data_IF_905232960449
#
_entry.id   IF_905232960449
#
_cell.length_a   1.000
_cell.length_b   1.000
_cell.length_c   1.000
_cell.angle_alpha   90.00
_cell.angle_beta   90.00
_cell.angle_gamma   90.00
#
_symmetry.space_group_name_H-M   'P 1'
#
loop_
_entity.id
_entity.type
_entity.pdbx_description
1 polymer ?
#
# COMPACT_ATOMS: atom_id res chain seq x y z
N UNK A 1 -15.75 -8.43 9.59
CA UNK A 1 -14.36 -7.38 9.65
C UNK A 1 -14.46 -6.80 8.24
N UNK A 2 -14.28 -5.30 8.07
CA UNK A 2 -14.60 -4.91 6.79
C UNK A 2 -12.73 -4.30 5.99
N UNK A 3 -12.13 -4.79 5.38
CA UNK A 3 -11.03 -4.58 4.91
C UNK A 3 -11.21 -3.58 3.42
N UNK A 4 -10.92 -2.09 3.75
CA UNK A 4 -11.22 -0.85 3.01
C UNK A 4 -10.11 -0.65 2.12
N UNK A 5 -9.86 -0.69 1.08
CA UNK A 5 -9.04 -0.48 0.24
C UNK A 5 -9.66 1.27 -0.25
N UNK A 6 -8.55 2.17 -0.41
CA UNK A 6 -8.91 3.40 -0.65
C UNK A 6 -8.23 3.36 -1.94
N UNK A 7 -8.99 4.03 -2.89
CA UNK A 7 -8.88 4.34 -4.18
C UNK A 7 -9.14 5.57 -4.61
N UNK A 8 -8.00 6.23 -5.60
CA UNK A 8 -7.74 7.72 -6.34
C UNK A 8 -7.56 7.42 -7.82
N UNK A 9 -7.33 8.73 -8.15
CA UNK A 9 -6.68 8.70 -9.66
C UNK A 9 -5.18 8.88 -9.62
N UNK A 10 -4.48 7.61 -10.54
CA UNK A 10 -3.07 7.71 -10.82
C UNK A 10 -2.27 6.13 -9.87
N UNK A 11 -3.29 6.18 -8.77
CA UNK A 11 -2.53 4.81 -8.08
C UNK A 11 -2.57 3.36 -8.73
N UNK A 12 -0.84 3.07 -8.37
CA UNK A 12 -0.37 1.55 -8.83
C UNK A 12 -1.20 0.82 -8.85
N UNK A 13 -1.93 0.10 -9.52
CA UNK A 13 -2.80 -1.01 -9.99
C UNK A 13 -2.19 -2.40 -9.48
N UNK A 14 -0.97 -2.57 -8.90
CA UNK A 14 -0.11 -3.59 -8.19
C UNK A 14 -0.28 -3.62 -6.74
N UNK A 15 -0.45 -2.67 -6.58
CA UNK A 15 -0.66 -2.17 -5.05
C UNK A 15 -1.50 -2.55 -4.49
N UNK A 16 -2.75 -2.22 -5.43
CA UNK A 16 -4.12 -2.71 -4.84
C UNK A 16 -4.38 -3.85 -5.06
N UNK A 17 -4.59 -4.60 -6.66
CA UNK A 17 -4.82 -5.78 -6.93
C UNK A 17 -3.99 -6.95 -6.22
N UNK A 18 -2.83 -6.78 -5.44
CA UNK A 18 -1.72 -7.83 -4.74
C UNK A 18 -2.73 -8.09 -3.88
N UNK A 19 -2.19 -7.00 -2.57
CA UNK A 19 -3.11 -7.77 -1.47
C UNK A 19 -4.64 -7.60 -1.47
N UNK A 20 -5.25 -7.38 -2.34
CA UNK A 20 -6.80 -7.58 -2.35
C UNK A 20 -6.74 -9.03 -2.77
N UNK A 21 -5.96 -9.52 -3.44
CA UNK A 21 -6.17 -10.76 -3.85
C UNK A 21 -6.08 -12.11 -3.02
N UNK A 22 -5.16 -11.55 -2.30
CA UNK A 22 -4.96 -11.94 -0.85
C UNK A 22 -6.24 -12.10 0.13
N UNK A 23 -6.77 -10.86 0.27
CA UNK A 23 -7.96 -11.12 1.14
C UNK A 23 -8.86 -11.54 0.32
N UNK A 24 -9.08 -11.46 -0.84
CA UNK A 24 -10.46 -11.89 -1.75
C UNK A 24 -10.46 -13.74 -1.79
N UNK A 25 -9.66 -14.28 -2.05
CA UNK A 25 -9.39 -15.59 -1.31
C UNK A 25 -9.68 -16.09 0.10
N UNK A 26 -9.49 -15.39 0.65
CA UNK A 26 -10.01 -15.06 2.36
C UNK A 26 -11.28 -15.22 2.88
N UNK A 27 -11.59 -14.23 1.66
CA UNK A 27 -13.33 -13.27 1.48
C UNK A 27 -14.51 -15.06 1.80
N UNK A 28 -15.54 -14.39 2.94
CA UNK A 28 -16.23 -14.99 3.33
C UNK A 28 -17.71 -14.45 4.19
N UNK A 29 -17.97 -14.97 5.34
CA UNK A 29 -19.40 -14.55 6.59
C UNK A 29 -18.34 -13.34 7.30
N UNK A 30 -17.21 -13.72 7.15
CA UNK A 30 -16.60 -13.20 8.73
C UNK A 30 -15.51 -11.98 7.81
N UNK A 31 -15.06 -12.08 6.48
CA UNK A 31 -14.26 -11.06 6.01
C UNK A 31 -14.95 -10.58 4.62
N UNK A 32 -14.88 -8.93 4.99
CA UNK A 32 -15.60 -8.32 3.43
C UNK A 32 -14.67 -7.51 2.99
N UNK A 33 -14.28 -7.08 1.52
CA UNK A 33 -13.62 -6.05 1.10
C UNK A 33 -14.46 -5.24 0.55
N UNK A 34 -13.96 -3.60 0.75
CA UNK A 34 -14.55 -2.82 0.09
C UNK A 34 -13.77 -2.11 -0.56
N UNK A 35 -13.82 -1.25 -1.75
CA UNK A 35 -13.03 -0.68 -2.21
C UNK A 35 -13.35 0.72 -2.59
N UNK A 36 -12.88 2.07 -1.88
CA UNK A 36 -13.90 3.37 -1.70
C UNK A 36 -12.88 3.92 -1.81
N UNK A 37 -13.09 5.14 -2.59
CA UNK A 37 -12.66 6.86 -2.76
C UNK A 37 -12.85 8.06 -2.19
N UNK A 38 -12.54 8.94 -2.53
CA UNK A 38 -13.09 10.27 -2.11
C UNK A 38 -14.49 10.66 -2.87
N UNK A 39 -14.57 9.91 -3.74
CA UNK A 39 -16.48 9.89 -4.78
C UNK A 39 -15.96 8.67 -5.40
N UNK A 40 -17.28 7.71 -5.24
CA UNK A 40 -17.63 6.80 -5.76
C UNK A 40 -17.89 6.70 -7.29
N UNK A 41 -17.57 5.56 -8.22
CA UNK A 41 -17.24 5.37 -9.50
C UNK A 41 -15.76 4.74 -10.08
N UNK A 42 -15.69 5.06 -11.13
CA UNK A 42 -14.21 4.83 -11.56
C UNK A 42 -13.27 5.62 -11.53
N UNK A 43 -11.74 4.86 -11.17
CA UNK A 43 -10.70 5.23 -10.94
C UNK A 43 -9.88 4.50 -11.86
N UNK A 44 -8.76 5.82 -12.28
CA UNK A 44 -7.62 5.24 -13.53
C UNK A 44 -6.72 5.41 -13.15
N UNK A 45 -6.20 3.69 -13.03
CA UNK A 45 -4.41 3.71 -12.22
C UNK A 45 -3.67 4.59 -12.92
N UNK A 46 -1.98 4.54 -12.82
CA UNK A 46 -0.84 4.82 -13.48
C UNK A 46 -1.06 4.00 -15.24
N UNK A 47 -1.37 3.06 -14.89
CA UNK A 47 -0.94 1.86 -16.07
C UNK A 47 -2.34 2.27 -17.20
N UNK A 48 -2.93 2.86 -16.49
CA UNK A 48 -4.36 2.73 -17.34
C UNK A 48 -5.68 1.94 -17.00
N UNK A 49 -5.26 0.81 -16.40
CA UNK A 49 -6.28 0.03 -15.85
C UNK A 49 -7.50 1.09 -15.28
N UNK A 50 -8.42 0.82 -15.17
CA UNK A 50 -10.03 1.34 -14.70
C UNK A 50 -10.49 0.42 -13.60
N UNK A 51 -10.04 0.40 -12.06
CA UNK A 51 -11.31 0.41 -11.23
C UNK A 51 -12.04 0.72 -10.68
N UNK A 52 -13.51 0.02 -10.44
CA UNK A 52 -14.62 1.02 -9.45
C UNK A 52 -14.66 0.92 -8.35
N UNK A 53 -14.28 2.16 -7.46
CA UNK A 53 -14.78 2.58 -6.10
C UNK A 53 -16.49 2.14 -6.13
N UNK A 54 -16.86 1.47 -5.07
CA UNK A 54 -17.98 0.99 -5.10
C UNK A 54 -18.73 2.01 -3.85
N UNK A 55 -17.48 2.59 -3.30
CA UNK A 55 -18.02 3.75 -2.50
C UNK A 55 -17.39 5.05 -2.35
N UNK A 56 -18.08 6.28 -1.90
CA UNK A 56 -17.52 7.02 -1.02
C UNK A 56 -16.79 7.04 -0.01
N UNK A 57 -16.14 7.53 0.49
CA UNK A 57 -15.42 6.83 1.80
C UNK A 57 -16.51 8.08 2.97
N UNK A 58 -16.75 8.77 2.56
CA UNK A 58 -17.41 9.39 3.46
C UNK A 58 -18.74 8.09 4.19
N UNK A 59 -19.29 7.38 2.95
CA UNK A 59 -20.20 6.34 3.02
C UNK A 59 -19.95 5.12 3.69
N UNK A 60 -18.71 5.19 3.97
CA UNK A 60 -18.22 3.90 4.98
C UNK A 60 -18.35 3.95 5.90
N UNK A 61 -18.94 3.37 6.72
CA UNK A 61 -19.13 3.09 8.46
C UNK A 61 -18.34 2.88 9.51
N UNK A 62 -17.79 1.51 8.69
CA UNK A 62 -16.61 0.80 9.52
C UNK A 62 -15.86 0.36 8.75
N UNK A 63 -14.37 0.89 9.40
CA UNK A 63 -13.34 -0.10 8.54
C UNK A 63 -12.27 -0.84 9.60
N UNK A 64 -12.42 -1.92 10.22
CA UNK A 64 -11.27 -3.05 10.46
C UNK A 64 -9.93 -3.24 10.23
N UNK A 65 -9.80 -2.98 9.07
CA UNK A 65 -8.36 -2.63 7.58
C UNK A 65 -8.62 -1.19 6.91
N UNK A 66 -7.87 -0.77 6.36
CA UNK A 66 -7.84 0.09 5.83
C UNK A 66 -6.02 -0.40 5.26
N UNK A 67 -6.40 -0.35 4.00
CA UNK A 67 -5.05 -0.74 2.81
C UNK A 67 -5.18 0.59 2.01
N UNK A 68 -3.89 1.25 1.77
CA UNK A 68 -3.63 2.03 0.94
C UNK A 68 -2.19 2.04 -0.14
N UNK A 69 -2.88 1.91 -1.25
CA UNK A 69 -1.70 1.54 -2.21
C UNK A 69 -1.01 3.01 -2.47
N UNK A 70 -0.30 3.17 -3.36
CA UNK A 70 0.31 3.92 -3.47
C UNK A 70 0.55 4.14 -4.94
N UNK A 71 1.62 5.45 -5.50
CA UNK A 71 1.73 6.08 -6.82
C UNK A 71 3.16 6.47 -7.55
N UNK A 72 3.13 6.59 -8.53
CA UNK A 72 4.20 6.84 -9.19
C UNK A 72 4.00 8.77 -8.96
N UNK A 73 2.97 9.37 -8.61
CA UNK A 73 2.84 10.32 -8.45
C UNK A 73 2.06 10.62 -7.37
N UNK A 74 2.88 11.17 -6.04
CA UNK A 74 2.11 11.03 -4.71
C UNK A 74 1.90 12.53 -4.55
N UNK A 75 2.06 13.83 -5.30
CA UNK A 75 1.54 14.81 -5.28
C UNK A 75 -0.10 15.10 -5.27
N UNK A 76 -0.30 14.39 -5.99
CA UNK A 76 -2.18 14.21 -6.04
C UNK A 76 -2.50 13.52 -5.12
N UNK A 77 -2.57 12.28 -4.18
CA UNK A 77 -3.19 11.82 -2.93
C UNK A 77 -2.60 12.57 -1.36
N UNK A 78 -1.10 13.05 -2.32
CA UNK A 78 -0.94 14.28 -0.75
C UNK A 78 -1.81 15.12 -0.37
N UNK A 79 -2.25 16.09 -1.90
CA UNK A 79 -2.97 17.13 -1.32
C UNK A 79 -4.85 16.30 -1.30
N UNK A 80 -5.00 15.07 -1.74
CA UNK A 80 -6.44 14.91 -1.74
C UNK A 80 -7.28 15.38 -0.28
N UNK A 81 -7.46 15.87 0.57
CA UNK A 81 -8.42 16.45 1.70
C UNK A 81 -9.20 15.83 2.35
N UNK A 82 -10.06 15.06 1.35
CA UNK A 82 -10.86 14.01 1.49
C UNK A 82 -10.24 12.54 1.83
N UNK A 83 -9.76 12.52 1.11
CA UNK A 83 -8.60 10.98 2.17
C UNK A 83 -8.09 10.77 2.81
N UNK A 84 -6.92 12.00 2.75
CA UNK A 84 -5.95 12.15 4.21
C UNK A 84 -7.09 12.98 5.10
N UNK A 85 -7.96 13.62 5.46
CA UNK A 85 -8.91 13.77 6.83
C UNK A 85 -9.48 12.66 6.97
N UNK A 86 -10.15 11.33 6.56
CA UNK A 86 -10.94 10.30 6.29
C UNK A 86 -9.91 8.98 6.96
N UNK A 87 -8.60 9.24 6.90
CA UNK A 87 -7.65 8.33 7.34
C UNK A 87 -7.29 9.20 8.45
N UNK A 88 -7.47 10.21 8.86
CA UNK A 88 -6.41 10.62 10.28
C UNK A 88 -7.82 9.86 11.05
N UNK A 89 -9.38 10.22 10.73
CA UNK A 89 -10.70 10.26 11.60
C UNK A 89 -10.58 8.45 11.35
N UNK A 90 -10.39 7.47 10.56
CA UNK A 90 -10.81 6.14 10.42
C UNK A 90 -9.68 5.34 10.80
N UNK A 91 -8.66 5.17 11.08
CA UNK A 91 -7.74 4.61 11.18
C UNK A 91 -7.34 5.08 12.50
N UNK A 92 -7.69 5.78 13.56
CA UNK A 92 -7.27 5.88 15.07
C UNK A 92 -8.88 4.62 15.28
N UNK A 93 -9.81 4.00 14.66
CA UNK A 93 -10.28 3.33 14.83
C UNK A 93 -10.57 1.66 14.18
N UNK A 94 -9.63 1.81 13.45
CA UNK A 94 -9.04 0.82 12.21
C UNK A 94 -8.21 -0.01 13.22
N UNK A 95 -8.29 -1.70 13.36
CA UNK A 95 -7.28 -2.67 13.82
C UNK A 95 -6.13 -2.77 12.93
N UNK A 96 -6.34 -1.93 11.93
CA UNK A 96 -4.86 -2.39 11.21
C UNK A 96 -4.75 -1.25 10.26
N UNK A 97 -4.03 -0.68 10.20
CA UNK A 97 -4.03 0.82 9.00
C UNK A 97 -2.07 0.53 8.44
N UNK A 98 -2.65 -0.21 6.92
CA UNK A 98 -1.43 -1.02 6.11
C UNK A 98 -1.77 -0.03 4.85
N UNK A 99 -0.33 -0.10 4.47
CA UNK A 99 -0.14 1.04 3.08
C UNK A 99 0.76 -0.28 2.13
N UNK A 100 1.38 0.42 0.78
CA UNK A 100 2.32 -0.50 -0.15
C UNK A 100 3.27 0.79 -1.05
N UNK A 101 3.89 0.34 -1.11
CA UNK A 101 4.81 1.37 -2.27
C UNK A 101 4.59 2.72 -1.45
N UNK A 102 4.04 3.94 -1.69
CA UNK A 102 4.32 5.58 -1.67
C UNK A 102 2.83 5.79 -0.82
N UNK A 103 2.54 4.46 -0.87
CA UNK A 103 1.06 5.18 0.03
C UNK A 103 1.29 5.03 1.55
N UNK A 104 2.64 4.88 1.85
CA UNK A 104 3.17 5.10 3.11
C UNK A 104 3.30 6.83 3.97
N UNK A 105 3.59 7.37 2.71
CA UNK A 105 3.79 8.47 2.35
C UNK A 105 2.21 9.44 2.50
N UNK A 106 1.25 9.19 2.05
CA UNK A 106 -0.12 9.49 2.28
C UNK A 106 -0.64 9.29 3.78
N UNK A 107 -0.29 8.13 4.26
CA UNK A 107 -0.42 7.84 5.99
C UNK A 107 0.48 8.73 6.52
N UNK A 108 2.03 9.33 6.26
CA UNK A 108 2.49 10.36 6.72
C UNK A 108 2.10 11.78 6.66
N UNK A 109 1.33 11.86 5.11
CA UNK A 109 0.35 13.03 4.97
C UNK A 109 -0.59 13.86 5.76
N UNK A 110 -1.39 12.25 6.14
CA UNK A 110 -2.40 12.48 7.11
C UNK A 110 -1.67 12.29 8.68
N UNK A 111 -0.67 12.51 9.13
CA UNK A 111 -0.36 12.20 11.03
C UNK A 111 -0.26 10.93 11.35
N UNK A 112 -0.27 10.12 10.44
CA UNK A 112 -0.23 8.65 10.95
C UNK A 112 0.25 8.13 11.43
N UNK A 113 1.97 8.62 10.67
CA UNK A 113 3.44 7.44 10.80
C UNK A 113 4.08 8.43 12.12
N UNK A 114 4.09 9.51 12.19
CA UNK A 114 4.78 10.37 13.37
C UNK A 114 5.55 9.50 14.25
N UNK A 115 7.18 9.63 14.79
CA UNK A 115 7.29 8.72 15.62
C UNK A 115 7.34 6.75 15.13
N UNK A 116 7.03 6.68 13.94
CA UNK A 116 6.65 5.29 13.87
C UNK A 116 7.56 5.02 12.98
N UNK A 117 7.88 3.47 12.95
CA UNK A 117 8.96 2.40 11.89
C UNK A 117 8.02 2.48 10.58
N UNK A 118 8.27 2.80 9.36
CA UNK A 118 7.42 2.34 8.20
C UNK A 118 8.28 2.48 6.91
N UNK A 119 8.01 1.92 6.53
CA UNK A 119 9.10 1.44 4.93
C UNK A 119 8.20 1.79 3.51
N UNK A 120 8.74 2.28 2.41
CA UNK A 120 7.96 2.78 1.41
C UNK A 120 8.69 2.20 0.33
N UNK A 121 8.12 2.47 -0.65
CA UNK A 121 9.23 2.14 -2.19
C UNK A 121 10.46 2.60 -1.92
N UNK A 122 11.50 1.87 -2.64
CA UNK A 122 13.20 2.24 -2.14
C UNK A 122 13.72 3.26 -2.36
N UNK A 123 12.99 3.80 -3.80
CA UNK A 123 13.17 5.33 -3.94
C UNK A 123 12.71 6.61 -3.45
N UNK A 124 11.43 6.32 -2.62
CA UNK A 124 10.87 7.14 -1.73
C UNK A 124 11.12 7.26 -0.51
N UNK A 125 11.44 6.08 0.52
CA UNK A 125 11.64 5.86 1.53
C UNK A 125 12.23 6.65 2.34
N UNK A 126 13.32 7.72 2.10
CA UNK A 126 14.01 8.77 2.78
C UNK A 126 13.10 9.81 3.13
N UNK A 127 11.66 10.43 1.93
CA UNK A 127 10.32 10.99 2.09
C UNK A 127 9.74 11.11 3.16
N UNK A 128 10.10 10.09 4.10
CA UNK A 128 9.11 9.20 5.14
C UNK A 128 9.48 10.07 6.22
N UNK A 129 10.87 10.60 6.06
CA UNK A 129 11.52 11.38 7.83
C UNK A 129 10.51 12.89 7.51
N UNK A 130 9.89 13.41 5.95
CA UNK A 130 9.79 14.66 5.80
C UNK A 130 8.11 14.37 7.22
N UNK A 131 7.26 13.61 7.28
CA UNK A 131 6.76 13.36 7.92
C UNK A 131 6.32 12.87 9.24
N UNK A 132 8.41 12.80 9.85
CA UNK A 132 8.22 12.36 11.15
C UNK A 132 8.67 10.57 11.31
N UNK A 133 8.24 10.06 10.11
CA UNK A 133 8.27 8.27 10.08
C UNK A 133 9.85 8.33 10.79
N UNK A 134 10.27 6.80 11.09
CA UNK A 134 11.61 6.47 10.67
C UNK A 134 11.57 5.68 9.87
N UNK A 135 12.64 5.99 8.65
CA UNK A 135 12.67 4.87 7.51
C UNK A 135 13.33 3.16 7.74
N UNK A 136 12.48 2.29 7.75
CA UNK A 136 13.03 0.92 7.88
C UNK A 136 13.49 0.25 6.15
N UNK A 137 14.55 0.12 6.05
CA UNK A 137 14.42 -0.89 4.52
C UNK A 137 14.02 -2.18 4.68
N UNK A 138 13.06 -2.88 5.08
CA UNK A 138 12.30 -4.15 5.28
C UNK A 138 11.52 -4.34 4.47
N UNK A 139 11.13 -5.65 3.90
CA UNK A 139 9.93 -5.60 3.16
C UNK A 139 8.51 -5.39 3.05
N UNK A 140 8.56 -5.35 4.52
CA UNK A 140 7.14 -5.60 5.55
C UNK A 140 7.23 -5.03 7.16
N UNK A 141 6.87 -3.82 7.47
CA UNK A 141 7.27 -3.27 8.36
C UNK A 141 6.26 -3.56 9.64
N UNK A 142 5.61 -3.56 10.44
CA UNK A 142 4.86 -3.91 11.38
C UNK A 142 5.71 -2.82 12.78
N UNK A 143 4.45 -1.50 13.03
CA UNK A 143 5.08 -0.77 14.16
C UNK A 143 3.09 -0.68 14.87
N UNK A 144 3.10 -1.42 15.66
CA UNK A 144 1.75 -1.45 16.48
C UNK A 144 0.73 -1.98 15.58
N UNK A 145 0.12 -0.96 15.11
CA UNK A 145 -1.36 -1.00 13.99
C UNK A 145 -0.99 -1.11 12.80
N UNK A 146 0.30 -0.21 13.21
CA UNK A 146 0.58 -0.18 11.29
C UNK A 146 1.45 -0.87 10.65
N UNK A 147 0.89 -1.48 9.59
CA UNK A 147 1.58 -2.47 8.66
C UNK A 147 2.12 -1.53 6.89
N UNK A 148 3.27 -1.61 6.98
CA UNK A 148 3.73 -0.81 5.83
C UNK A 148 4.70 -2.01 4.98
N UNK A 149 4.58 -1.95 3.88
CA UNK A 149 4.85 -2.68 2.55
C UNK A 149 5.86 -2.09 1.43
N UNK A 150 6.70 -2.13 1.21
CA UNK A 150 8.27 -1.62 0.47
C UNK A 150 7.14 -1.85 -1.41
N UNK A 151 8.10 -1.66 -2.72
CA UNK A 151 7.43 -1.35 -3.57
C UNK A 151 6.91 -2.13 -3.65
N UNK A 152 5.61 -1.88 -4.73
CA UNK A 152 4.57 -2.85 -5.64
C UNK A 152 4.46 -4.54 -5.30
N UNK A 153 5.51 -5.11 -5.24
CA UNK A 153 5.53 -6.53 -4.96
C UNK A 153 4.76 -6.80 -4.26
N UNK A 154 5.59 -6.20 -3.36
CA UNK A 154 5.68 -6.34 -1.03
C UNK A 154 4.14 -5.96 -0.65
N UNK A 155 3.11 -5.57 -1.48
CA UNK A 155 1.80 -5.76 -1.25
C UNK A 155 0.71 -7.27 -1.09
N UNK A 156 1.93 -8.01 -2.04
CA UNK A 156 1.18 -9.35 -1.88
C UNK A 156 1.66 -10.06 -0.10
N UNK A 157 3.18 -9.94 0.13
CA UNK A 157 3.50 -10.18 1.37
C UNK A 157 3.07 -9.73 2.81
N UNK A 158 2.53 -8.51 2.63
CA UNK A 158 1.56 -7.43 3.38
C UNK A 158 0.90 -8.16 3.70
N UNK A 159 -0.09 -8.84 2.35
CA UNK A 159 -1.23 -8.92 2.96
C UNK A 159 -1.58 -10.48 3.74
N UNK A 160 -0.60 -10.84 3.28
CA UNK A 160 -0.63 -12.14 4.28
C UNK A 160 -0.21 -12.00 5.37
N UNK A 161 1.03 -11.26 5.88
CA UNK A 161 0.73 -10.45 7.08
C UNK A 161 -0.04 -10.32 7.75
N UNK A 162 -0.63 -9.56 7.22
CA UNK A 162 -2.16 -8.83 7.56
C UNK A 162 -3.36 -10.40 8.08
N UNK A 163 -3.26 -11.12 7.32
CA UNK A 163 -3.85 -12.04 7.19
C UNK A 163 -3.85 -13.28 8.55
N UNK A 164 -2.52 -13.26 8.40
CA UNK A 164 -1.70 -13.81 9.56
C UNK A 164 -2.12 -13.39 10.93
N UNK A 165 -2.11 -12.22 11.30
CA UNK A 165 -2.27 -10.95 12.58
C UNK A 165 -3.77 -11.17 13.05
N UNK A 166 -5.00 -11.39 12.01
CA UNK A 166 -6.28 -10.78 11.97
C UNK A 166 -6.77 -11.99 12.38
N UNK A 167 -6.83 -13.28 11.37
CA UNK A 167 -6.63 -14.58 11.77
C UNK A 167 -5.94 -15.30 12.37
N UNK A 168 -5.04 -16.26 11.63
CA UNK A 168 -4.21 -16.83 12.15
C UNK A 168 -3.11 -17.21 10.74
N UNK A 169 -1.92 -18.26 11.32
CA UNK A 169 -1.20 -18.45 9.88
C UNK A 169 -0.72 -19.36 9.19
N UNK A 170 -2.45 -20.25 9.65
CA UNK A 170 -2.76 -21.58 8.80
C UNK A 170 -3.52 -20.85 7.57
N UNK A 171 -4.78 -20.07 8.17
CA UNK A 171 -5.36 -19.45 6.83
C UNK A 171 -4.08 -18.87 5.81
N UNK A 172 -3.51 -17.48 6.29
CA UNK A 172 -2.40 -17.11 5.79
C UNK A 172 -1.62 -18.00 4.56
N UNK A 173 -1.38 -19.15 5.47
CA UNK A 173 -0.75 -20.74 4.51
C UNK A 173 -1.30 -20.76 3.45
N UNK A 174 -2.61 -21.48 4.01
CA UNK A 174 -3.67 -22.09 3.11
C UNK A 174 -3.85 -20.89 1.99
N UNK A 175 -4.42 -19.61 2.14
CA UNK A 175 -4.15 -18.52 1.47
C UNK A 175 -2.87 -18.56 -0.21
N UNK A 176 -1.85 -18.06 0.67
CA UNK A 176 -0.59 -18.29 0.13
C UNK A 176 -0.73 -20.04 -0.82
N UNK A 177 -1.26 -20.93 -0.49
CA UNK A 177 -1.00 -21.67 -1.68
C UNK A 177 -1.84 -21.58 -2.63
N UNK A 178 -3.52 -21.21 -2.22
CA UNK A 178 -4.29 -21.12 -2.84
C UNK A 178 -4.08 -20.29 -4.20
N UNK A 179 -3.14 -19.49 -3.96
CA UNK A 179 -2.63 -18.06 -4.81
C UNK A 179 -1.40 -18.54 -5.70
N UNK A 180 -1.06 -19.94 -5.11
CA UNK A 180 0.61 -20.20 -5.29
C UNK A 180 1.58 -19.53 -5.47
N UNK A 181 1.50 -18.45 -4.50
CA UNK A 181 2.44 -17.36 -4.02
C UNK A 181 3.91 -17.60 -3.84
N UNK A 182 4.32 -18.39 -4.69
CA UNK A 182 5.99 -18.89 -4.26
C UNK A 182 6.93 -18.20 -5.55
N UNK A 183 7.41 -16.84 -5.16
CA UNK A 183 7.87 -16.35 -6.52
C UNK A 183 9.31 -16.35 -6.53
N UNK A 184 9.47 -16.82 -8.39
CA UNK A 184 11.15 -17.24 -9.19
C UNK A 184 11.38 -16.34 -9.93
N UNK A 185 11.89 -14.96 -9.45
CA UNK A 185 12.03 -14.36 -10.12
C UNK A 185 13.51 -14.39 -11.43
N UNK A 186 13.32 -14.33 -12.25
CA UNK A 186 14.46 -14.66 -13.41
C UNK A 186 15.94 -14.05 -12.78
N UNK A 187 15.88 -12.78 -12.63
CA UNK A 187 16.70 -11.87 -12.46
C UNK A 187 16.93 -11.30 -10.93
N UNK A 188 18.14 -11.98 -10.22
CA UNK A 188 18.57 -11.25 -8.84
C UNK A 188 18.51 -9.40 -8.87
N UNK A 189 16.93 -9.12 -8.78
CA UNK A 189 17.36 -7.30 -9.23
C UNK A 189 16.57 -6.53 -8.10
N UNK A 190 15.55 -7.24 -7.72
CA UNK A 190 14.33 -6.94 -6.77
C UNK A 190 14.49 -6.25 -5.84
N UNK A 191 16.02 -5.82 -5.35
CA UNK A 191 16.17 -4.61 -4.51
C UNK A 191 17.44 -4.06 -4.82
N UNK A 192 17.73 -2.75 -4.27
CA UNK A 192 18.88 -1.65 -4.76
C UNK A 192 20.32 -2.62 -4.21
N UNK A 193 20.05 -3.77 -3.62
CA UNK A 193 21.37 -4.02 -3.08
C UNK A 193 21.43 -5.39 -3.84
N UNK A 194 20.67 -5.84 -4.42
CA UNK A 194 20.95 -6.80 -5.16
C UNK A 194 21.27 -6.92 -6.52
N UNK A 195 20.29 -5.46 -7.09
CA UNK A 195 20.72 -5.55 -8.30
C UNK A 195 21.84 -4.20 -9.00
N UNK A 196 22.58 -3.92 -7.65
CA UNK A 196 23.75 -3.48 -8.07
C UNK A 196 24.07 -1.62 -8.17
N UNK A 197 24.88 -0.80 -8.52
CA UNK A 197 25.02 0.19 -8.50
C UNK A 197 24.50 1.08 -9.96
N UNK A 198 24.77 -0.40 -11.20
CA UNK A 198 24.76 -0.02 -12.64
C UNK A 198 23.09 0.02 -12.68
N UNK A 199 22.36 -1.06 -12.19
CA UNK A 199 20.79 -0.98 -12.62
C UNK A 199 20.25 -0.03 -11.74
N UNK A 200 20.67 0.36 -10.65
CA UNK A 200 19.89 1.33 -9.36
C UNK A 200 19.63 2.62 -10.02
N UNK A 201 21.17 2.92 -10.81
CA UNK A 201 21.51 4.22 -11.41
C UNK A 201 20.53 4.21 -12.19
N UNK A 202 20.34 3.21 -13.42
CA UNK A 202 19.46 3.78 -14.78
C UNK A 202 18.14 3.15 -14.20
N UNK A 203 17.86 2.41 -13.10
CA UNK A 203 16.08 2.46 -12.86
C UNK A 203 15.74 3.72 -12.44
N UNK A 204 16.88 4.74 -11.33
CA UNK A 204 16.33 5.92 -10.85
C UNK A 204 16.13 6.73 -11.65
N UNK A 205 17.14 6.80 -13.21
CA UNK A 205 16.97 8.07 -14.06
C UNK A 205 15.64 7.82 -15.05
N UNK A 206 15.15 6.39 -15.20
CA UNK A 206 13.65 6.20 -15.69
C UNK A 206 12.74 6.45 -14.65
N UNK A 207 13.08 6.62 -13.06
CA UNK A 207 11.65 6.73 -12.44
C UNK A 207 11.66 8.49 -12.38
N UNK A 208 12.75 9.19 -12.35
CA UNK A 208 12.52 10.47 -12.92
C UNK A 208 12.08 11.01 -14.22
N UNK A 209 11.89 9.83 -14.79
CA UNK A 209 11.35 10.61 -16.17
C UNK A 209 9.84 10.16 -16.61
N UNK A 210 9.50 9.19 -15.39
CA UNK A 210 8.10 8.80 -15.67
C UNK A 210 7.36 8.77 -14.48
N UNK A 211 7.84 9.02 -13.30
CA UNK A 211 7.78 8.87 -11.80
C UNK A 211 7.48 10.46 -11.42
N UNK A 212 8.43 11.56 -11.78
CA UNK A 212 9.07 12.46 -10.88
C UNK A 212 8.69 12.54 -9.76
N UNK A 213 7.45 12.31 -9.68
CA UNK A 213 7.15 12.79 -7.34
C UNK A 213 8.12 11.80 -7.07
N UNK A 214 8.01 10.85 -7.21
CA UNK A 214 8.83 9.87 -6.59
C UNK A 214 10.15 9.54 -5.83
N UNK A 215 10.84 10.31 -6.16
CA UNK A 215 12.15 10.89 -6.21
C UNK A 215 12.32 12.64 -5.50
N UNK A 216 11.69 12.16 -4.00
CA UNK A 216 12.21 13.32 -3.65
C UNK A 216 13.46 14.33 -3.72
N UNK A 217 13.20 15.19 -3.67
CA UNK A 217 13.94 16.62 -4.22
C UNK A 217 15.16 16.80 -3.22
#
# INVERSE_FOLDING_TARGET
>A
MNIVFTLYEGMTALDLVGPYQVFAVAQGEALQVTLAASSAGPKRTDSGMVIHAEKALADVQNADVIVVPGTGQPQSPLSDRVLLDWLASASPRARLTCSVCTGSLILGAAGLLRGKRATSHWAAIDMLREFGAEPVRERVVTDGKFVTAAGVSAGIDMGLTVLAKLADEKLARMVQLGIEYDPQPPFDSGSPQAAGPEIVKLATEWIASSAPGVLGH
#
